data_IF_150819885657
#
_entry.id   IF_150819885657
#
_cell.length_a   1.000
_cell.length_b   1.000
_cell.length_c   1.000
_cell.angle_alpha   90.00
_cell.angle_beta   90.00
_cell.angle_gamma   90.00
#
_symmetry.space_group_name_H-M   'P 1'
#
loop_
_entity.id
_entity.type
_entity.pdbx_description
1 polymer ?
#
# COMPACT_ATOMS: atom_id res chain seq x y z
N UNK A 1 62.09 24.33 12.71
CA UNK A 1 61.13 24.59 11.84
C UNK A 1 60.76 22.99 11.11
N UNK A 2 59.76 22.43 12.03
CA UNK A 2 58.87 20.81 12.19
C UNK A 2 57.81 20.73 11.83
N UNK A 3 57.81 21.02 9.96
CA UNK A 3 57.21 20.05 8.55
C UNK A 3 56.83 18.85 8.81
N UNK A 4 56.09 18.41 9.91
CA UNK A 4 56.23 17.00 9.95
C UNK A 4 55.04 16.54 9.10
N UNK A 5 55.57 15.94 8.02
CA UNK A 5 54.85 15.07 6.42
C UNK A 5 53.04 14.44 7.68
N UNK A 6 51.96 15.09 7.30
CA UNK A 6 50.83 14.27 7.40
C UNK A 6 51.29 13.06 6.77
N UNK A 7 50.78 12.09 7.26
CA UNK A 7 50.86 10.87 7.02
C UNK A 7 50.09 10.52 6.10
N UNK A 8 50.01 10.03 4.12
CA UNK A 8 48.93 10.32 3.34
C UNK A 8 47.57 9.86 3.55
N UNK A 9 47.78 8.92 4.37
CA UNK A 9 46.73 8.59 4.93
C UNK A 9 45.36 9.32 5.77
N UNK A 10 46.44 9.54 7.05
CA UNK A 10 46.10 10.92 8.18
C UNK A 10 45.23 11.74 7.02
N UNK A 11 45.82 12.29 6.17
CA UNK A 11 45.37 13.33 4.99
C UNK A 11 44.54 12.99 4.41
N UNK A 12 44.23 12.34 4.29
CA UNK A 12 42.89 11.61 3.39
C UNK A 12 41.61 11.13 4.34
N UNK A 13 41.98 10.42 5.26
CA UNK A 13 40.74 10.79 6.62
C UNK A 13 40.25 11.78 7.32
N UNK A 14 41.28 12.54 7.19
CA UNK A 14 40.82 14.35 7.21
C UNK A 14 39.84 15.10 6.58
N UNK A 15 39.98 14.61 5.31
CA UNK A 15 39.71 15.37 4.42
C UNK A 15 38.04 14.54 4.01
N UNK A 16 38.15 13.30 4.17
CA UNK A 16 36.77 12.41 4.50
C UNK A 16 36.05 12.95 5.29
N UNK A 17 36.61 13.27 6.79
CA UNK A 17 36.12 13.64 7.66
C UNK A 17 35.28 15.40 7.56
N UNK A 18 36.35 15.98 6.82
CA UNK A 18 35.62 17.09 6.60
C UNK A 18 34.21 17.48 5.25
N UNK A 19 34.68 16.57 4.88
CA UNK A 19 33.57 16.26 3.79
C UNK A 19 32.36 15.88 4.47
N UNK A 20 32.60 14.42 5.46
CA UNK A 20 31.48 13.65 6.28
C UNK A 20 30.63 15.37 6.72
N UNK A 21 31.51 16.06 7.12
CA UNK A 21 30.89 17.26 8.34
C UNK A 21 30.49 18.27 7.06
N UNK A 22 30.91 18.88 6.50
CA UNK A 22 30.41 19.41 5.12
C UNK A 22 28.71 18.65 5.14
N UNK A 23 28.78 17.91 4.61
CA UNK A 23 27.58 17.07 3.86
C UNK A 23 26.17 17.14 5.58
N UNK A 24 26.59 16.99 6.71
CA UNK A 24 26.07 16.46 7.85
C UNK A 24 25.26 18.02 8.25
N UNK A 25 25.87 19.15 7.87
CA UNK A 25 26.00 20.27 7.97
C UNK A 25 24.78 21.01 6.76
N UNK A 26 25.01 20.54 5.42
CA UNK A 26 24.31 20.62 4.46
C UNK A 26 22.78 19.83 4.66
N UNK A 27 22.62 18.51 5.36
CA UNK A 27 21.48 17.87 5.62
C UNK A 27 21.04 18.62 6.93
N UNK A 28 21.67 19.33 7.86
CA UNK A 28 21.19 19.70 9.13
C UNK A 28 19.96 21.28 8.17
N UNK A 29 20.94 21.64 7.62
CA UNK A 29 20.41 23.16 6.92
C UNK A 29 19.16 22.74 5.98
N UNK A 30 18.70 21.42 5.45
CA UNK A 30 18.04 21.11 4.83
C UNK A 30 16.95 20.64 5.78
N UNK A 31 17.32 19.82 6.22
CA UNK A 31 16.14 19.30 7.37
C UNK A 31 15.33 20.17 8.09
N UNK A 32 16.19 21.92 8.68
CA UNK A 32 15.96 22.72 9.61
C UNK A 32 14.36 23.85 8.03
N UNK A 33 15.22 23.99 7.03
CA UNK A 33 14.54 24.06 5.99
C UNK A 33 13.05 23.24 5.86
N UNK A 34 12.98 22.26 5.98
CA UNK A 34 11.73 21.44 5.42
C UNK A 34 10.79 21.45 6.53
N UNK A 35 11.65 21.16 7.66
CA UNK A 35 10.69 21.66 9.28
C UNK A 35 10.13 23.04 8.93
N UNK A 36 10.37 24.12 8.70
CA UNK A 36 10.03 25.43 8.28
C UNK A 36 9.25 25.77 7.69
N UNK A 37 8.91 25.04 6.35
CA UNK A 37 8.21 25.26 5.48
C UNK A 37 7.11 24.56 5.73
N UNK A 38 7.26 22.86 6.28
CA UNK A 38 6.11 22.10 7.16
C UNK A 38 5.13 22.98 7.73
N UNK A 39 6.09 23.90 8.94
CA UNK A 39 5.37 24.56 9.89
C UNK A 39 4.66 25.85 9.51
N UNK A 40 4.86 26.44 8.23
CA UNK A 40 4.37 27.56 7.56
C UNK A 40 3.31 26.76 7.41
N UNK A 41 3.29 26.01 5.94
CA UNK A 41 2.21 24.87 5.24
C UNK A 41 0.85 24.76 6.43
N UNK A 42 1.31 24.21 7.03
CA UNK A 42 0.47 23.84 8.51
C UNK A 42 -0.47 24.66 9.05
N UNK A 43 0.50 26.31 9.60
CA UNK A 43 -0.30 26.85 10.12
C UNK A 43 -1.44 27.88 9.24
N UNK A 44 -0.69 28.17 8.05
CA UNK A 44 -2.02 28.15 6.56
C UNK A 44 -2.80 27.68 6.61
N UNK A 45 -3.11 26.54 6.23
CA UNK A 45 -3.84 25.65 5.87
C UNK A 45 -4.67 25.42 7.64
N UNK A 46 -4.34 26.04 8.85
CA UNK A 46 -5.34 25.71 9.83
C UNK A 46 -5.92 26.69 9.89
N UNK A 47 -5.37 28.01 9.66
CA UNK A 47 -6.27 29.02 9.51
C UNK A 47 -7.15 29.09 8.31
N UNK A 48 -6.95 28.63 7.57
CA UNK A 48 -8.05 28.32 6.20
C UNK A 48 -8.93 27.93 6.26
N UNK A 49 -8.35 26.61 7.29
CA UNK A 49 -9.87 25.60 7.54
C UNK A 49 -10.61 25.97 8.75
N UNK A 50 -10.00 26.80 9.54
CA UNK A 50 -10.79 27.43 11.08
C UNK A 50 -11.45 28.79 10.09
N UNK A 51 -11.32 29.23 9.46
CA UNK A 51 -12.27 30.36 8.54
C UNK A 51 -13.38 29.65 8.16
N UNK A 52 -12.88 28.51 7.07
CA UNK A 52 -14.16 27.36 6.56
C UNK A 52 -14.81 26.83 7.41
N UNK A 53 -14.57 26.00 8.92
CA UNK A 53 -15.29 25.73 9.97
C UNK A 53 -16.48 26.97 10.02
N UNK A 54 -15.32 28.14 10.89
CA UNK A 54 -16.86 29.60 11.21
C UNK A 54 -17.62 29.57 10.19
N UNK A 55 -17.60 29.87 8.75
CA UNK A 55 -18.54 30.15 7.66
C UNK A 55 -19.26 28.85 7.68
N UNK A 56 -19.34 27.68 7.94
CA UNK A 56 -20.02 26.45 7.54
C UNK A 56 -21.19 25.93 8.20
N UNK A 57 -20.33 26.31 9.85
CA UNK A 57 -20.97 26.11 11.29
C UNK A 57 -21.26 24.92 11.62
N UNK A 58 -22.40 24.24 11.88
CA UNK A 58 -22.49 22.94 12.65
C UNK A 58 -22.43 22.07 10.92
N UNK A 59 -22.58 22.70 10.11
CA UNK A 59 -22.28 21.45 8.53
C UNK A 59 -21.43 20.44 8.55
N UNK A 60 -19.97 21.35 9.18
CA UNK A 60 -18.60 20.60 9.28
C UNK A 60 -19.00 19.10 9.93
N UNK A 61 -19.41 19.58 11.62
CA UNK A 61 -19.67 18.35 12.24
C UNK A 61 -20.32 17.33 12.12
N UNK A 62 -21.79 17.85 11.85
CA UNK A 62 -22.91 17.06 11.32
C UNK A 62 -22.73 16.14 9.95
N UNK A 63 -21.31 16.43 8.90
CA UNK A 63 -21.52 15.82 7.93
C UNK A 63 -20.00 14.45 8.40
N UNK A 64 -18.94 14.87 9.40
CA UNK A 64 -17.86 14.09 9.54
C UNK A 64 -18.07 12.37 9.80
N UNK A 65 -19.09 12.03 9.83
CA UNK A 65 -19.61 10.56 10.26
C UNK A 65 -19.63 10.08 9.01
N UNK A 66 -20.41 10.90 7.90
CA UNK A 66 -20.69 10.28 6.82
C UNK A 66 -18.78 10.25 5.59
N UNK A 67 -17.98 11.42 5.48
CA UNK A 67 -16.45 10.99 5.44
C UNK A 67 -15.61 10.26 5.98
N UNK A 68 -15.78 10.29 7.55
CA UNK A 68 -14.93 9.06 8.50
C UNK A 68 -15.13 7.61 7.85
N UNK A 69 -16.93 7.49 7.86
CA UNK A 69 -17.08 6.05 6.69
C UNK A 69 -16.93 6.03 5.72
N UNK A 70 -17.00 7.07 4.68
CA UNK A 70 -16.17 7.14 3.56
C UNK A 70 -15.02 6.90 3.53
N UNK A 71 -13.78 7.13 4.06
CA UNK A 71 -12.94 7.21 4.32
C UNK A 71 -12.46 5.59 4.54
N UNK A 72 -13.20 4.62 5.61
CA UNK A 72 -13.52 3.28 5.81
C UNK A 72 -13.21 2.02 4.64
N UNK A 73 -14.34 2.99 3.98
CA UNK A 73 -14.81 2.39 3.29
C UNK A 73 -13.84 2.51 1.70
N UNK A 74 -13.11 3.44 1.77
CA UNK A 74 -12.04 3.45 0.57
C UNK A 74 -11.13 2.22 1.17
N UNK A 75 -11.00 2.64 2.65
CA UNK A 75 -9.76 1.44 3.13
C UNK A 75 -9.94 0.10 2.93
N UNK A 76 -11.63 -0.26 3.34
CA UNK A 76 -12.02 -2.00 2.87
C UNK A 76 -12.01 -2.27 1.30
N UNK A 77 -11.92 -0.95 0.90
CA UNK A 77 -12.22 -1.57 -0.93
C UNK A 77 -10.40 -1.62 -1.04
N UNK A 78 -9.64 -1.09 -1.03
CA UNK A 78 -8.30 -1.06 -1.30
C UNK A 78 -8.36 -2.91 -0.68
N UNK A 79 -8.18 -3.03 0.11
CA UNK A 79 -7.79 -4.21 1.13
C UNK A 79 -8.60 -5.26 0.45
N UNK A 80 -9.67 -5.00 -0.06
CA UNK A 80 -10.98 -6.36 -1.19
C UNK A 80 -10.06 -6.08 -2.54
N UNK A 81 -9.49 -5.22 -2.74
CA UNK A 81 -8.67 -5.54 -4.04
C UNK A 81 -7.91 -6.20 -4.07
N UNK A 82 -6.89 -5.93 -2.94
CA UNK A 82 -5.70 -6.67 -2.82
C UNK A 82 -5.92 -7.90 -2.40
N UNK A 83 -6.97 -8.53 -1.93
CA UNK A 83 -7.45 -9.76 -1.52
C UNK A 83 -7.78 -10.45 -3.01
N UNK A 84 -8.36 -9.50 -3.73
CA UNK A 84 -9.20 -10.16 -5.23
C UNK A 84 -7.59 -10.36 -5.85
N UNK A 85 -6.65 -9.62 -6.21
CA UNK A 85 -5.35 -9.91 -7.01
C UNK A 85 -4.60 -11.05 -6.48
N UNK A 86 -4.39 -11.03 -5.08
CA UNK A 86 -4.02 -12.48 -4.69
C UNK A 86 -4.83 -13.77 -5.21
N UNK A 87 -6.38 -13.82 -4.70
CA UNK A 87 -6.88 -14.78 -5.44
C UNK A 87 -6.98 -15.27 -6.72
N UNK A 88 -6.60 -13.95 -7.45
CA UNK A 88 -6.86 -14.51 -9.19
C UNK A 88 -4.84 -15.32 -9.21
N UNK A 89 -3.79 -14.35 -8.58
CA UNK A 89 -2.69 -14.93 -8.85
C UNK A 89 -2.71 -16.46 -8.51
N UNK A 90 -3.38 -16.80 -7.23
CA UNK A 90 -3.43 -18.22 -6.97
C UNK A 90 -4.25 -18.93 -7.79
N UNK A 91 -5.34 -18.87 -8.66
CA UNK A 91 -6.39 -19.28 -9.17
C UNK A 91 -5.64 -19.54 -10.67
N UNK A 92 -4.27 -18.46 -10.90
CA UNK A 92 -3.69 -18.55 -12.01
C UNK A 92 -2.08 -19.86 -12.17
N UNK A 93 -1.94 -19.77 -10.39
CA UNK A 93 -0.94 -20.54 -10.36
C UNK A 93 -1.72 -22.17 -10.27
N UNK A 94 -2.84 -21.80 -9.75
CA UNK A 94 -3.39 -23.47 -9.35
C UNK A 94 -3.38 -24.51 -10.72
N UNK A 95 -3.97 -23.02 -11.66
CA UNK A 95 -4.28 -23.83 -13.58
C UNK A 95 -2.73 -24.18 -14.42
N UNK A 96 -1.93 -23.50 -13.62
CA UNK A 96 -0.42 -23.57 -14.63
C UNK A 96 0.12 -25.17 -13.99
N UNK A 97 -0.44 -25.21 -12.46
CA UNK A 97 -0.18 -26.35 -11.65
C UNK A 97 -0.73 -28.13 -12.47
N UNK A 98 -1.81 -27.56 -12.46
CA UNK A 98 -3.14 -28.83 -13.16
C UNK A 98 -2.42 -28.75 -14.83
N UNK A 99 -2.01 -27.95 -15.92
CA UNK A 99 -1.26 -27.98 -16.72
C UNK A 99 -0.08 -28.81 -17.01
N UNK A 100 0.59 -28.48 -15.56
CA UNK A 100 2.08 -29.56 -15.66
C UNK A 100 1.93 -30.97 -14.87
N UNK A 101 0.58 -31.40 -14.70
CA UNK A 101 0.13 -32.76 -14.51
C UNK A 101 -0.26 -32.74 -15.92
N UNK A 102 -1.18 -32.73 -16.61
CA UNK A 102 -1.52 -32.95 -17.51
C UNK A 102 -0.55 -33.38 -18.71
N UNK A 103 0.75 -32.11 -18.76
CA UNK A 103 1.47 -32.61 -19.82
C UNK A 103 2.21 -33.61 -19.55
N UNK A 104 2.38 -34.03 -17.87
CA UNK A 104 3.47 -35.09 -17.53
C UNK A 104 2.75 -36.72 -17.60
N UNK A 105 1.31 -36.61 -17.18
CA UNK A 105 0.57 -37.65 -17.65
C UNK A 105 0.51 -38.01 -19.38
N UNK A 106 0.29 -37.09 -20.51
CA UNK A 106 0.46 -37.24 -21.39
C UNK A 106 2.04 -37.79 -22.08
N UNK A 107 2.87 -37.26 -21.76
CA UNK A 107 4.20 -37.39 -21.69
C UNK A 107 4.58 -39.21 -20.94
N UNK A 108 4.10 -39.85 -20.11
CA UNK A 108 4.02 -40.47 -19.70
C UNK A 108 3.38 -42.17 -20.18
N UNK A 109 1.90 -41.70 -21.03
CA UNK A 109 1.02 -42.17 -21.50
C UNK A 109 2.42 -42.33 -23.52
N UNK A 110 2.83 -41.34 -24.31
CA UNK A 110 3.38 -41.31 -25.26
C UNK A 110 4.98 -42.06 -25.11
N UNK A 111 5.45 -42.38 -24.13
CA UNK A 111 7.10 -42.38 -23.79
C UNK A 111 7.36 -44.17 -23.12
N UNK A 112 5.88 -44.75 -23.52
CA UNK A 112 5.93 -46.46 -23.00
C UNK A 112 6.98 -47.06 -22.76
N UNK A 113 8.26 -46.60 -23.52
CA UNK A 113 9.31 -47.52 -23.61
C UNK A 113 10.59 -47.13 -23.51
N UNK A 114 10.41 -45.81 -22.75
CA UNK A 114 11.53 -45.17 -22.38
C UNK A 114 11.98 -45.51 -20.99
N UNK A 115 12.90 -46.27 -20.53
CA UNK A 115 13.25 -46.05 -19.16
C UNK A 115 14.12 -45.01 -17.86
N UNK A 116 12.61 -44.06 -18.73
CA UNK A 116 13.51 -42.48 -17.87
C UNK A 116 12.71 -42.35 -16.53
N UNK A 117 13.72 -42.78 -15.54
CA UNK A 117 13.42 -43.21 -14.12
C UNK A 117 13.01 -41.40 -13.37
N UNK A 118 12.74 -40.68 -14.08
CA UNK A 118 12.63 -39.03 -13.33
C UNK A 118 10.96 -38.95 -13.94
N UNK A 119 10.32 -39.58 -14.62
CA UNK A 119 9.09 -39.18 -14.87
C UNK A 119 7.93 -39.28 -13.83
N UNK A 120 7.79 -40.47 -13.00
CA UNK A 120 7.08 -40.68 -11.59
C UNK A 120 7.17 -39.89 -10.82
N UNK A 121 8.30 -39.10 -10.51
CA UNK A 121 9.01 -38.18 -9.73
C UNK A 121 8.26 -36.74 -10.08
N UNK A 122 8.50 -36.40 -11.05
CA UNK A 122 7.72 -35.41 -11.99
C UNK A 122 6.21 -35.00 -11.60
N UNK A 123 5.90 -36.67 -11.78
CA UNK A 123 4.50 -36.20 -11.79
C UNK A 123 3.70 -36.44 -10.66
N UNK A 124 5.00 -37.07 -9.13
CA UNK A 124 4.47 -36.74 -8.25
C UNK A 124 4.88 -35.29 -7.44
N UNK A 125 5.80 -34.53 -8.39
CA UNK A 125 5.89 -32.77 -7.72
C UNK A 125 4.93 -32.21 -8.41
N UNK A 126 4.80 -32.59 -9.50
CA UNK A 126 3.26 -31.97 -10.14
C UNK A 126 2.13 -32.09 -9.60
N UNK A 127 1.86 -32.83 -9.14
CA UNK A 127 0.73 -33.39 -8.14
C UNK A 127 0.73 -32.89 -6.63
N UNK A 128 1.99 -32.69 -6.09
CA UNK A 128 1.91 -31.79 -4.97
C UNK A 128 1.66 -30.46 -5.22
N UNK A 129 2.10 -30.69 -5.76
CA UNK A 129 2.37 -28.60 -6.40
C UNK A 129 1.10 -27.93 -6.48
N UNK A 130 -0.10 -29.09 -7.66
CA UNK A 130 -1.40 -28.75 -7.59
C UNK A 130 -2.07 -29.10 -6.06
N UNK A 131 -2.11 -29.86 -5.18
CA UNK A 131 -2.48 -29.73 -4.15
C UNK A 131 -2.14 -28.71 -3.46
N UNK A 132 -1.03 -27.90 -2.90
CA UNK A 132 -0.64 -26.90 -2.10
C UNK A 132 -0.80 -25.55 -2.76
N UNK A 133 -1.16 -25.46 -4.39
CA UNK A 133 -1.85 -24.63 -5.07
C UNK A 133 -3.19 -24.57 -4.58
N UNK A 134 -3.66 -24.85 -4.88
CA UNK A 134 -5.28 -25.30 -4.49
C UNK A 134 -5.73 -25.29 -3.10
N UNK A 135 -4.76 -25.97 -2.02
CA UNK A 135 -4.91 -24.93 -0.60
C UNK A 135 -4.95 -23.63 -0.62
N UNK A 136 -4.05 -22.51 -1.29
CA UNK A 136 -3.56 -21.31 -1.44
C UNK A 136 -4.94 -20.82 -1.54
N UNK A 137 -5.37 -21.39 -2.98
CA UNK A 137 -6.26 -20.94 -3.95
C UNK A 137 -7.89 -20.45 -3.32
N UNK A 138 -8.09 -21.82 -2.17
CA UNK A 138 -8.99 -21.63 -1.12
C UNK A 138 -9.08 -21.17 -0.23
N UNK A 139 -8.07 -20.62 0.25
CA UNK A 139 -7.59 -19.54 1.70
C UNK A 139 -7.48 -18.35 1.14
N UNK A 140 -7.28 -18.23 -0.31
CA UNK A 140 -7.26 -16.49 -0.92
C UNK A 140 -8.72 -16.22 -1.26
N UNK A 141 -9.67 -17.49 -1.62
CA UNK A 141 -10.90 -17.04 -1.74
C UNK A 141 -12.05 -17.04 -1.02
N UNK A 142 -11.40 -17.24 0.55
CA UNK A 142 -11.97 -17.32 1.44
C UNK A 142 -11.44 -15.74 2.32
N UNK A 143 -10.38 -15.61 1.92
CA UNK A 143 -9.88 -14.09 2.35
C UNK A 143 -10.60 -13.37 1.83
N UNK A 144 -10.33 -13.26 0.25
CA UNK A 144 -11.40 -12.38 -0.93
C UNK A 144 -12.75 -11.96 -0.18
N UNK A 145 -13.48 -13.11 0.15
CA UNK A 145 -15.15 -13.31 0.37
C UNK A 145 -15.07 -12.48 1.57
N UNK A 146 -14.48 -12.30 2.67
CA UNK A 146 -14.39 -11.82 3.70
C UNK A 146 -14.30 -10.42 3.82
N UNK A 147 -12.78 -10.02 3.08
CA UNK A 147 -12.89 -8.59 2.77
C UNK A 147 -13.89 -7.76 1.99
N UNK A 148 -14.52 -8.34 0.63
CA UNK A 148 -15.76 -8.07 0.17
C UNK A 148 -17.06 -7.69 1.07
N UNK A 149 -17.64 -9.01 1.83
CA UNK A 149 -18.21 -8.17 2.45
C UNK A 149 -18.17 -7.36 3.97
N UNK A 150 -17.07 -7.01 4.09
CA UNK A 150 -16.47 -6.22 4.68
C UNK A 150 -17.07 -4.24 4.11
N UNK A 151 -16.29 -4.38 2.40
CA UNK A 151 -16.58 -3.60 1.78
C UNK A 151 -17.86 -3.30 1.61
N UNK A 152 -18.88 -4.50 1.12
CA UNK A 152 -20.30 -4.13 1.04
C UNK A 152 -20.63 -3.16 2.25
N UNK A 153 -20.36 -3.68 3.53
CA UNK A 153 -21.03 -3.20 4.50
C UNK A 153 -21.02 -1.84 4.65
N UNK A 154 -19.27 -1.48 4.16
CA UNK A 154 -18.87 -0.46 4.70
C UNK A 154 -19.41 0.99 3.66
N UNK A 155 -19.69 -0.08 2.32
CA UNK A 155 -20.63 1.11 1.54
C UNK A 155 -21.43 1.56 1.45
N UNK A 156 -22.47 0.50 2.23
CA UNK A 156 -23.57 0.77 2.81
C UNK A 156 -23.64 1.70 3.56
N UNK A 157 -22.73 1.47 5.02
CA UNK A 157 -23.09 2.48 5.75
C UNK A 157 -22.72 4.03 5.46
N UNK A 158 -22.01 4.12 3.93
CA UNK A 158 -21.35 5.39 3.50
C UNK A 158 -23.27 5.80 3.09
N UNK A 159 -23.77 4.98 1.93
CA UNK A 159 -24.88 5.54 1.33
C UNK A 159 -26.07 5.54 2.34
N UNK A 160 -25.97 5.60 3.53
CA UNK A 160 -27.23 5.55 4.37
C UNK A 160 -27.14 7.11 5.05
N UNK A 161 -25.34 7.20 5.14
CA UNK A 161 -25.36 8.52 5.70
C UNK A 161 -25.47 9.67 4.68
N UNK A 162 -24.65 9.08 3.09
CA UNK A 162 -25.06 9.87 2.32
C UNK A 162 -26.57 10.55 2.29
N UNK A 163 -27.60 9.47 2.02
CA UNK A 163 -29.19 9.79 1.88
C UNK A 163 -29.80 10.85 3.30
N UNK A 164 -29.29 10.54 4.39
CA UNK A 164 -29.85 11.32 5.37
C UNK A 164 -29.03 13.07 5.73
N UNK A 165 -27.55 12.91 5.41
CA UNK A 165 -26.87 14.20 5.47
C UNK A 165 -26.76 14.79 4.21
N UNK A 166 -27.67 14.50 3.31
CA UNK A 166 -27.31 15.22 1.71
C UNK A 166 -26.51 17.11 1.55
N UNK A 167 -27.85 17.75 2.91
CA UNK A 167 -27.48 19.00 2.63
C UNK A 167 -26.30 19.51 3.42
N UNK A 168 -26.08 18.55 4.63
CA UNK A 168 -24.54 19.08 5.86
C UNK A 168 -23.14 18.53 4.96
N UNK A 169 -23.56 17.55 3.47
CA UNK A 169 -22.29 16.97 3.23
C UNK A 169 -22.22 18.10 1.98
N UNK A 170 -22.81 18.44 1.08
CA UNK A 170 -22.82 19.74 0.18
C UNK A 170 -22.52 20.90 0.87
N UNK A 171 -22.89 21.68 2.05
CA UNK A 171 -22.04 22.84 2.20
C UNK A 171 -21.14 22.35 2.82
N UNK A 172 -20.57 21.50 3.25
CA UNK A 172 -19.69 21.17 4.31
C UNK A 172 -18.28 20.90 3.25
N UNK A 173 -18.39 20.86 2.10
CA UNK A 173 -17.50 19.97 0.81
C UNK A 173 -16.53 20.93 0.97
N UNK A 174 -16.27 22.26 0.91
CA UNK A 174 -15.27 22.75 0.70
C UNK A 174 -14.30 22.89 1.67
N UNK A 175 -14.52 22.43 2.93
CA UNK A 175 -13.45 22.24 4.27
C UNK A 175 -13.37 20.74 4.00
N UNK A 176 -13.81 19.89 3.93
CA UNK A 176 -13.23 18.23 3.86
C UNK A 176 -12.21 18.12 2.71
N UNK A 177 -12.69 18.94 1.28
CA UNK A 177 -11.40 18.92 0.02
C UNK A 177 -10.64 19.28 0.40
N UNK A 178 -10.29 20.63 0.66
CA UNK A 178 -9.33 21.34 1.71
C UNK A 178 -8.58 20.39 2.99
N UNK A 179 -9.60 19.80 3.82
CA UNK A 179 -8.88 19.13 4.53
C UNK A 179 -7.67 17.69 4.13
N UNK A 180 -8.63 17.73 2.77
CA UNK A 180 -8.27 16.19 2.30
C UNK A 180 -6.22 16.88 1.47
N UNK A 181 -6.76 17.85 0.96
CA UNK A 181 -5.58 18.55 0.11
C UNK A 181 -4.28 19.12 0.48
N UNK A 182 -4.73 19.87 2.19
CA UNK A 182 -3.63 20.15 3.10
C UNK A 182 -3.11 18.85 3.78
N UNK A 183 -4.05 17.57 3.66
CA UNK A 183 -3.25 16.10 4.27
C UNK A 183 -2.34 15.80 3.53
N UNK A 184 -2.19 15.63 2.08
CA UNK A 184 -1.44 15.26 0.76
C UNK A 184 -0.23 16.25 0.60
N UNK A 185 -0.53 17.71 0.62
CA UNK A 185 0.58 18.66 1.17
C UNK A 185 1.93 18.57 1.98
N UNK A 186 1.42 17.75 3.32
CA UNK A 186 2.15 17.49 4.31
C UNK A 186 2.61 15.98 4.39
N UNK A 187 2.07 15.28 4.34
CA UNK A 187 2.30 14.08 3.57
C UNK A 187 3.90 14.05 2.96
#
# INVERSE_FOLDING_TARGET
MNGSWIEPQVSCELESLNNASEVINQLENEISEKRNNYRTALSESTRKLNRLSSKLGDSVAKARPYYEKKRLAKEAQAECQLAAVRYERAVSMHTAAREMVAVAEQGMIKDSNQLDTAWPEMLNHATLKVNDSEVERISSEHEHQEKAESFKVATMGVRKLEKKLKSSIAKSRPYFELKQDTQKQLE
#
